data_IF_124353220418
#
_entry.id   IF_124353220418
#
_cell.length_a   1.000
_cell.length_b   1.000
_cell.length_c   1.000
_cell.angle_alpha   90.00
_cell.angle_beta   90.00
_cell.angle_gamma   90.00
#
_symmetry.space_group_name_H-M   'P 1'
#
loop_
_entity.id
_entity.type
_entity.pdbx_description
1 polymer ?
#
# COMPACT_ATOMS: atom_id res chain seq x y z
N UNK A 1 -7.73 -11.69 18.16
CA UNK A 1 -9.22 -12.33 18.23
C UNK A 1 -9.90 -10.90 16.66
N UNK A 2 -10.13 -11.93 15.81
CA UNK A 2 -10.96 -11.15 14.09
C UNK A 2 -12.08 -10.37 14.76
N UNK A 3 -12.12 -9.05 14.90
CA UNK A 3 -13.34 -8.12 15.25
C UNK A 3 -15.07 -8.87 14.44
N UNK A 4 -15.63 -9.66 14.35
CA UNK A 4 -16.77 -9.93 13.59
C UNK A 4 -16.75 -8.39 12.89
N UNK A 5 -17.22 -8.89 11.27
CA UNK A 5 -17.38 -8.11 10.55
C UNK A 5 -18.82 -7.02 11.03
N UNK A 6 -19.39 -6.06 11.36
CA UNK A 6 -20.14 -5.84 11.70
C UNK A 6 -21.50 -5.43 10.57
N UNK A 7 -21.27 -5.48 9.21
CA UNK A 7 -22.13 -5.44 8.27
C UNK A 7 -22.11 -6.84 7.91
N UNK A 8 -22.17 -7.79 8.36
CA UNK A 8 -22.00 -9.36 7.85
C UNK A 8 -23.71 -9.63 7.34
N UNK A 9 -24.38 -9.31 8.73
CA UNK A 9 -25.80 -9.16 8.38
C UNK A 9 -26.40 -8.45 6.93
N UNK A 10 -26.09 -7.41 7.10
CA UNK A 10 -26.80 -6.19 5.78
C UNK A 10 -26.15 -6.45 4.76
N UNK A 11 -25.21 -7.07 4.48
CA UNK A 11 -24.65 -8.05 3.13
C UNK A 11 -25.40 -9.17 2.54
N UNK A 12 -25.53 -10.13 3.79
CA UNK A 12 -26.43 -11.40 3.50
C UNK A 12 -27.94 -10.70 2.83
N UNK A 13 -28.78 -9.69 3.37
CA UNK A 13 -30.26 -9.21 3.31
C UNK A 13 -30.61 -9.27 1.62
N UNK A 14 -29.67 -8.93 0.79
CA UNK A 14 -30.11 -8.89 -0.81
C UNK A 14 -30.65 -10.24 -1.34
N UNK A 15 -29.27 -11.26 -0.40
CA UNK A 15 -29.20 -12.48 -0.98
C UNK A 15 -30.11 -13.45 -0.24
N UNK A 16 -30.87 -12.86 1.00
CA UNK A 16 -32.36 -13.55 1.81
C UNK A 16 -33.30 -13.07 1.31
N UNK A 17 -33.25 -11.94 0.40
CA UNK A 17 -34.85 -11.35 0.27
C UNK A 17 -35.23 -11.67 -0.97
N UNK A 18 -34.10 -11.82 -2.18
CA UNK A 18 -33.98 -12.13 -3.43
C UNK A 18 -34.36 -13.68 -3.23
N UNK A 19 -33.91 -14.36 -2.72
CA UNK A 19 -34.28 -16.13 -2.52
C UNK A 19 -35.38 -16.35 -2.08
N UNK A 20 -35.92 -15.60 -0.97
CA UNK A 20 -37.29 -15.94 -0.36
C UNK A 20 -38.36 -15.27 -1.43
N UNK A 21 -38.05 -14.64 -2.42
CA UNK A 21 -38.72 -13.52 -2.95
C UNK A 21 -39.65 -15.12 -4.33
N UNK A 22 -38.00 -15.24 -4.59
CA UNK A 22 -37.91 -16.32 -5.38
C UNK A 22 -38.89 -17.90 -5.46
N UNK A 23 -38.20 -18.23 -3.65
CA UNK A 23 -39.42 -19.32 -3.53
C UNK A 23 -40.81 -18.80 -3.26
N UNK A 24 -41.40 -17.62 -3.34
CA UNK A 24 -42.57 -17.96 -2.76
C UNK A 24 -43.19 -17.42 -4.33
N UNK A 25 -42.92 -16.97 -4.97
CA UNK A 25 -43.36 -16.75 -6.44
C UNK A 25 -43.31 -18.42 -7.51
N UNK A 26 -42.02 -19.12 -6.74
CA UNK A 26 -42.87 -20.77 -7.06
C UNK A 26 -43.47 -21.24 -6.90
N UNK A 27 -43.52 -21.44 -5.53
CA UNK A 27 -44.96 -21.57 -4.76
C UNK A 27 -46.02 -20.82 -5.16
N UNK A 28 -46.44 -20.09 -5.18
CA UNK A 28 -47.14 -19.32 -5.52
C UNK A 28 -47.34 -19.41 -6.93
N UNK A 29 -46.72 -19.66 -8.04
CA UNK A 29 -46.97 -20.21 -9.49
C UNK A 29 -47.43 -21.99 -9.43
N UNK A 30 -46.87 -22.77 -8.28
CA UNK A 30 -47.58 -24.13 -8.56
C UNK A 30 -48.74 -24.29 -8.12
N UNK A 31 -49.29 -23.36 -7.12
CA UNK A 31 -50.50 -23.32 -6.26
C UNK A 31 -51.75 -22.49 -6.78
N UNK A 32 -51.16 -22.44 -8.13
CA UNK A 32 -52.19 -20.93 -9.08
C UNK A 32 -52.72 -21.79 -10.38
N UNK A 33 -53.82 -22.62 -10.39
CA UNK A 33 -54.41 -23.02 -11.49
C UNK A 33 -54.63 -22.79 -12.82
N UNK A 34 -54.99 -21.85 -12.55
CA UNK A 34 -55.37 -20.86 -14.33
C UNK A 34 -54.69 -19.22 -13.84
N UNK A 35 -54.06 -19.20 -14.90
CA UNK A 35 -52.64 -17.82 -15.24
C UNK A 35 -53.51 -16.80 -15.67
N UNK A 36 -53.86 -15.56 -15.41
CA UNK A 36 -53.65 -14.13 -16.25
C UNK A 36 -53.04 -13.94 -16.43
N UNK A 37 -53.00 -13.29 -17.67
CA UNK A 37 -51.71 -12.01 -18.43
C UNK A 37 -51.12 -11.14 -17.26
N UNK A 38 -51.85 -10.38 -16.47
CA UNK A 38 -51.41 -10.15 -15.94
C UNK A 38 -50.39 -10.84 -14.49
N UNK A 39 -50.85 -11.33 -13.78
CA UNK A 39 -50.00 -12.20 -13.21
C UNK A 39 -48.81 -12.99 -14.21
N UNK A 40 -48.78 -13.38 -15.14
CA UNK A 40 -47.90 -13.77 -15.99
C UNK A 40 -46.59 -12.67 -15.72
N UNK A 41 -47.36 -11.39 -16.35
CA UNK A 41 -45.96 -10.17 -16.45
C UNK A 41 -45.37 -10.06 -14.83
N UNK A 42 -46.59 -9.93 -13.89
CA UNK A 42 -46.02 -10.13 -12.63
C UNK A 42 -44.81 -10.79 -11.98
N UNK A 43 -45.29 -11.81 -12.58
CA UNK A 43 -44.54 -13.13 -12.03
C UNK A 43 -43.15 -12.76 -12.33
N UNK A 44 -43.28 -12.48 -13.75
CA UNK A 44 -41.65 -12.51 -15.04
C UNK A 44 -40.73 -11.16 -14.28
N UNK A 45 -41.41 -9.87 -13.63
CA UNK A 45 -40.75 -9.13 -13.08
C UNK A 45 -40.47 -9.27 -11.46
N UNK A 46 -40.96 -9.82 -11.01
CA UNK A 46 -40.53 -10.92 -9.51
C UNK A 46 -39.66 -11.42 -9.49
N UNK A 47 -39.50 -12.64 -10.72
CA UNK A 47 -38.36 -13.28 -10.70
C UNK A 47 -37.01 -12.84 -11.49
N UNK A 48 -37.37 -11.33 -12.06
CA UNK A 48 -36.32 -10.65 -12.57
C UNK A 48 -35.85 -10.16 -11.19
N UNK A 49 -36.32 -9.31 -10.25
CA UNK A 49 -36.31 -8.32 -9.26
C UNK A 49 -35.53 -9.48 -8.10
N UNK A 50 -35.85 -10.83 -7.93
CA UNK A 50 -35.24 -11.69 -7.01
C UNK A 50 -33.80 -11.70 -7.87
N UNK A 51 -34.01 -12.32 -8.98
CA UNK A 51 -32.41 -12.27 -9.34
C UNK A 51 -31.51 -11.33 -9.60
N UNK A 52 -31.66 -10.64 -9.50
CA UNK A 52 -31.21 -8.91 -9.32
C UNK A 52 -30.66 -8.89 -7.78
N UNK A 53 -31.95 -9.11 -6.91
CA UNK A 53 -31.02 -8.47 -5.72
C UNK A 53 -30.01 -9.82 -4.94
N UNK A 54 -30.18 -11.32 -5.28
CA UNK A 54 -29.08 -12.32 -5.20
C UNK A 54 -27.87 -11.82 -5.85
N UNK A 55 -28.16 -11.33 -6.92
CA UNK A 55 -26.80 -10.57 -7.86
C UNK A 55 -25.77 -9.78 -7.11
N UNK A 56 -26.92 -8.53 -6.76
CA UNK A 56 -26.59 -7.17 -5.96
C UNK A 56 -25.53 -8.09 -4.08
N UNK A 57 -26.20 -9.05 -3.67
CA UNK A 57 -25.84 -9.31 -2.84
C UNK A 57 -24.39 -10.51 -2.91
N UNK A 58 -24.24 -10.99 -3.98
CA UNK A 58 -22.96 -11.99 -4.61
C UNK A 58 -21.78 -10.43 -5.17
N UNK A 59 -22.20 -9.78 -5.06
CA UNK A 59 -20.99 -8.72 -5.76
C UNK A 59 -20.64 -8.31 -4.16
N UNK A 60 -21.54 -8.23 -3.00
CA UNK A 60 -21.17 -7.26 -1.94
C UNK A 60 -20.75 -8.23 -1.13
N UNK A 61 -20.26 -9.26 -1.68
CA UNK A 61 -19.75 -10.41 -0.98
C UNK A 61 -18.69 -10.23 -1.42
N UNK A 62 -17.91 -9.89 -2.00
CA UNK A 62 -17.07 -10.06 -3.38
C UNK A 62 -15.93 -8.81 -2.72
N UNK A 63 -16.42 -7.70 -2.35
CA UNK A 63 -15.44 -6.23 -1.97
C UNK A 63 -15.41 -6.43 -0.57
N UNK A 64 -14.07 -7.31 -0.25
CA UNK A 64 -13.15 -6.97 1.05
C UNK A 64 -11.84 -7.27 0.10
N UNK A 65 -11.15 -5.73 0.99
CA UNK A 65 -9.76 -5.80 0.89
C UNK A 65 -9.43 -6.52 1.64
N UNK A 66 -8.62 -7.82 1.92
CA UNK A 66 -8.04 -8.65 2.84
C UNK A 66 -6.79 -7.60 3.43
N UNK A 67 -6.98 -7.20 4.48
CA UNK A 67 -6.00 -5.85 5.38
C UNK A 67 -4.74 -7.18 5.66
N UNK A 68 -3.90 -6.46 5.09
CA UNK A 68 -2.64 -7.19 4.90
C UNK A 68 -2.36 -7.60 6.33
N UNK A 69 -1.70 -8.52 6.59
CA UNK A 69 -0.82 -8.97 7.86
C UNK A 69 0.42 -8.40 8.11
N UNK A 70 0.01 -7.25 9.64
CA UNK A 70 0.61 -6.29 10.08
C UNK A 70 1.91 -6.98 10.71
N UNK A 71 2.75 -6.70 10.57
CA UNK A 71 4.60 -7.15 11.31
C UNK A 71 4.93 -6.36 12.47
N UNK A 72 5.80 -6.68 13.51
CA UNK A 72 6.54 -5.74 14.38
C UNK A 72 7.59 -6.03 13.87
N UNK A 73 8.47 -4.89 13.20
CA UNK A 73 9.91 -4.69 12.43
C UNK A 73 10.58 -5.23 13.84
N UNK A 74 11.88 -5.72 13.30
CA UNK A 74 13.07 -6.25 14.04
C UNK A 74 14.21 -5.34 13.94
N UNK A 75 14.60 -4.46 14.76
CA UNK A 75 15.51 -3.40 15.21
C UNK A 75 15.70 -2.85 16.45
N UNK A 76 16.01 -1.84 16.07
CA UNK A 76 15.64 -0.65 17.16
C UNK A 76 15.45 0.99 16.30
N UNK A 77 14.25 1.72 17.25
CA UNK A 77 14.20 3.06 16.96
C UNK A 77 15.33 4.25 16.54
N UNK A 78 16.27 4.61 15.44
CA UNK A 78 17.06 5.01 15.11
C UNK A 78 17.00 6.52 14.33
N UNK A 79 17.68 7.38 14.69
CA UNK A 79 17.76 8.86 13.80
C UNK A 79 19.15 9.27 13.61
N UNK A 80 19.37 8.64 12.26
CA UNK A 80 20.72 9.07 12.32
C UNK A 80 21.09 9.96 11.00
N UNK A 81 22.22 10.98 11.49
CA UNK A 81 22.21 12.20 10.01
C UNK A 81 23.83 12.17 10.15
N UNK A 82 24.16 12.08 8.67
CA UNK A 82 25.81 12.60 8.51
C UNK A 82 26.01 14.50 9.10
N UNK A 83 26.72 13.92 10.05
CA UNK A 83 27.03 15.34 10.91
C UNK A 83 27.39 16.20 9.65
N UNK A 84 28.63 16.23 9.13
CA UNK A 84 28.95 16.97 8.31
C UNK A 84 27.79 18.34 7.20
N UNK A 85 26.83 17.65 6.99
CA UNK A 85 25.47 18.17 6.34
C UNK A 85 25.19 19.69 6.89
N UNK A 86 25.34 20.19 5.74
CA UNK A 86 24.58 21.69 5.74
C UNK A 86 23.07 21.64 6.76
N UNK A 87 23.19 22.75 8.17
CA UNK A 87 21.62 23.20 8.86
C UNK A 87 20.48 22.89 7.85
N UNK A 88 20.58 23.19 7.25
CA UNK A 88 19.70 23.57 6.05
C UNK A 88 19.28 22.24 5.43
N UNK A 89 20.20 21.12 5.35
CA UNK A 89 20.04 19.74 4.39
C UNK A 89 19.06 19.05 5.97
N UNK A 90 20.25 19.28 7.19
CA UNK A 90 19.61 18.15 8.23
C UNK A 90 18.56 18.93 8.64
N UNK A 91 17.45 20.23 8.95
CA UNK A 91 16.56 19.76 8.62
C UNK A 91 15.24 19.74 8.02
N UNK A 92 16.19 19.86 6.80
CA UNK A 92 14.93 19.12 5.67
C UNK A 92 14.58 17.73 5.41
N UNK A 93 15.50 17.14 5.84
CA UNK A 93 15.64 15.64 6.07
C UNK A 93 15.52 15.34 7.15
N UNK A 94 15.64 15.79 7.91
CA UNK A 94 14.80 15.42 9.48
C UNK A 94 13.12 15.87 8.91
N UNK A 95 12.76 16.66 9.11
CA UNK A 95 11.41 17.32 8.47
C UNK A 95 10.76 16.36 7.55
N UNK A 96 11.01 15.94 6.41
CA UNK A 96 10.93 15.20 5.15
C UNK A 96 10.54 13.43 5.80
N UNK A 97 11.73 13.36 6.04
CA UNK A 97 11.72 11.84 7.04
C UNK A 97 10.58 11.87 8.25
N UNK A 98 10.55 12.61 9.24
CA UNK A 98 9.47 12.78 10.26
C UNK A 98 8.18 12.37 9.13
N UNK A 99 7.91 13.63 8.38
CA UNK A 99 6.28 13.62 7.86
C UNK A 99 6.33 11.97 7.11
N UNK A 100 7.19 11.59 6.26
CA UNK A 100 7.11 10.23 5.89
C UNK A 100 6.43 8.95 6.53
N UNK A 101 7.24 8.93 8.38
CA UNK A 101 6.98 7.71 9.06
C UNK A 101 5.86 8.38 10.10
N UNK A 102 5.07 9.56 9.70
CA UNK A 102 4.38 9.90 10.60
C UNK A 102 3.07 9.56 10.16
N UNK A 103 2.46 10.20 8.37
CA UNK A 103 1.65 10.18 7.74
C UNK A 103 1.60 9.11 6.66
N UNK A 104 2.50 8.17 6.69
CA UNK A 104 2.52 7.05 5.60
C UNK A 104 2.94 5.84 6.41
N UNK A 105 2.61 4.21 5.69
CA UNK A 105 2.70 3.20 6.33
C UNK A 105 4.36 2.98 6.58
N UNK A 106 5.38 3.99 6.16
CA UNK A 106 6.73 3.66 6.64
C UNK A 106 6.75 3.53 7.53
N UNK A 107 7.94 2.51 8.10
CA UNK A 107 8.52 2.35 9.59
C UNK A 107 9.91 2.60 9.75
N UNK A 108 10.69 2.24 8.18
CA UNK A 108 12.24 2.38 7.95
C UNK A 108 12.46 3.30 7.14
N UNK A 109 13.40 4.22 7.02
CA UNK A 109 13.81 5.36 5.70
C UNK A 109 15.37 5.69 5.85
N UNK A 110 15.53 5.21 4.41
CA UNK A 110 17.06 5.79 4.29
C UNK A 110 17.26 6.45 3.10
N UNK A 111 17.95 7.52 3.20
CA UNK A 111 18.59 8.37 2.12
C UNK A 111 19.38 7.97 1.52
N UNK A 112 19.97 8.32 0.22
CA UNK A 112 21.38 8.06 -0.37
C UNK A 112 21.38 9.21 -1.02
N UNK A 113 22.60 10.05 -1.31
CA UNK A 113 23.07 11.18 -2.61
C UNK A 113 24.16 10.74 -2.42
N UNK A 114 24.80 10.92 -4.34
CA UNK A 114 25.89 10.68 -4.76
C UNK A 114 26.56 9.69 -3.61
N UNK A 115 25.90 8.64 -3.80
CA UNK A 115 26.81 6.78 -3.13
C UNK A 115 26.76 7.36 -1.60
N UNK A 116 26.42 8.23 -0.93
CA UNK A 116 26.79 8.46 0.64
C UNK A 116 25.21 8.19 1.24
N UNK A 117 25.30 7.20 2.23
CA UNK A 117 24.04 7.48 3.24
C UNK A 117 24.03 8.63 3.77
N UNK A 118 22.84 9.66 3.71
CA UNK A 118 23.05 10.72 4.48
C UNK A 118 21.87 10.88 5.53
N UNK A 119 21.16 9.98 5.82
CA UNK A 119 19.92 9.94 6.63
C UNK A 119 19.60 8.65 6.74
N UNK A 120 19.20 8.14 7.63
CA UNK A 120 19.01 6.68 8.31
C UNK A 120 17.59 7.20 9.56
N UNK A 121 16.34 7.04 9.37
CA UNK A 121 15.09 6.76 10.77
C UNK A 121 14.08 5.86 10.36
N UNK A 122 13.94 5.65 11.89
CA UNK A 122 13.00 4.60 12.23
C UNK A 122 13.47 3.38 12.67
N UNK A 123 12.59 2.39 12.81
CA UNK A 123 13.20 1.25 13.21
C UNK A 123 14.18 0.34 12.05
N UNK A 124 15.43 0.28 12.72
CA UNK A 124 16.54 -0.04 11.51
C UNK A 124 17.34 -1.25 12.71
N UNK A 125 17.96 -2.13 11.32
CA UNK A 125 19.06 -3.24 11.87
C UNK A 125 20.15 -2.81 12.72
N UNK A 126 21.13 -3.59 13.20
CA UNK A 126 22.27 -2.91 13.25
C UNK A 126 23.22 -2.58 12.21
N UNK A 127 23.22 -3.45 11.48
CA UNK A 127 23.93 -2.81 9.65
C UNK A 127 23.60 -1.67 9.18
N UNK A 128 24.34 -1.10 8.86
CA UNK A 128 24.49 0.47 8.43
C UNK A 128 25.14 0.33 6.77
N UNK A 129 25.56 -0.36 6.41
CA UNK A 129 26.42 -0.35 5.13
C UNK A 129 25.53 -0.59 4.08
N UNK A 130 25.49 0.14 3.11
CA UNK A 130 24.33 0.57 1.85
C UNK A 130 25.10 0.05 0.57
N UNK A 131 24.93 -1.64 0.37
CA UNK A 131 25.38 -1.82 -1.09
C UNK A 131 24.71 -2.07 -1.97
N UNK A 132 24.63 -1.48 -3.02
CA UNK A 132 23.92 -1.03 -4.50
C UNK A 132 23.72 -2.08 -5.10
N UNK A 133 22.25 -2.77 -4.81
CA UNK A 133 21.92 -4.37 -5.53
C UNK A 133 21.49 -3.88 -7.21
N UNK A 134 20.87 -4.77 -7.90
CA UNK A 134 20.40 -5.07 -9.44
C UNK A 134 19.15 -3.48 -9.05
N UNK A 135 18.30 -3.21 -8.01
CA UNK A 135 17.01 -2.70 -8.15
C UNK A 135 17.45 -1.49 -7.81
N UNK A 136 18.43 -0.90 -7.01
CA UNK A 136 18.85 0.27 -6.86
C UNK A 136 19.47 1.02 -7.69
N UNK A 137 20.74 0.11 -8.65
CA UNK A 137 20.60 0.49 -10.10
C UNK A 137 19.77 0.79 -11.24
N UNK A 138 18.70 -0.10 -11.24
CA UNK A 138 17.80 0.59 -12.43
C UNK A 138 16.76 1.74 -11.62
N UNK A 139 16.62 2.08 -10.14
CA UNK A 139 16.36 3.38 -10.24
C UNK A 139 17.18 4.71 -10.88
N UNK A 140 18.87 4.60 -10.35
CA UNK A 140 19.32 5.72 -10.80
C UNK A 140 19.10 5.37 -12.77
N UNK A 141 19.23 4.69 -13.02
CA UNK A 141 19.11 4.47 -14.30
C UNK A 141 18.11 5.20 -15.15
N UNK A 142 17.03 4.47 -14.86
CA UNK A 142 15.59 4.95 -15.24
C UNK A 142 14.84 6.12 -15.03
N UNK A 143 15.26 6.81 -13.38
CA UNK A 143 15.26 7.86 -12.62
C UNK A 143 13.56 7.52 -12.28
N UNK A 144 12.83 6.09 -12.09
CA UNK A 144 11.92 6.09 -11.77
C UNK A 144 11.99 5.23 -10.08
N UNK A 145 10.65 5.29 -10.02
CA UNK A 145 10.08 4.73 -8.24
C UNK A 145 10.24 3.13 -8.46
N UNK A 146 10.68 2.31 -7.78
CA UNK A 146 10.49 0.82 -7.79
C UNK A 146 9.91 0.72 -6.43
N UNK A 147 8.46 -0.12 -6.53
CA UNK A 147 7.84 -0.63 -5.23
C UNK A 147 8.09 -2.03 -5.06
N UNK A 148 8.54 -2.42 -4.22
CA UNK A 148 8.40 -3.90 -3.99
C UNK A 148 7.37 -4.04 -2.84
N UNK A 149 6.06 -4.43 -3.58
CA UNK A 149 4.65 -5.24 -2.77
C UNK A 149 4.85 -6.00 -1.90
N UNK A 150 5.57 -6.76 -2.25
CA UNK A 150 6.14 -8.34 -1.28
C UNK A 150 7.26 -8.39 -1.16
N UNK A 151 8.19 -8.29 -0.35
CA UNK A 151 9.42 -8.21 -0.51
C UNK A 151 9.95 -10.40 -0.41
N UNK A 152 8.66 -11.03 -0.04
CA UNK A 152 9.40 -11.71 0.27
C UNK A 152 9.37 -12.49 -0.77
N UNK A 153 8.10 -12.13 -2.10
CA UNK A 153 8.56 -12.31 -3.49
C UNK A 153 9.71 -11.98 -4.34
N UNK A 154 10.75 -11.57 -3.95
CA UNK A 154 11.66 -11.03 -4.35
C UNK A 154 13.10 -11.54 -4.24
N UNK A 155 13.99 -12.29 -5.35
CA UNK A 155 14.80 -12.47 -4.65
C UNK A 155 16.14 -11.97 -4.60
N UNK A 156 15.67 -10.49 -5.31
CA UNK A 156 16.94 -9.30 -5.15
C UNK A 156 16.84 -8.82 -3.15
N UNK A 157 16.12 -8.92 -2.54
CA UNK A 157 15.54 -8.64 -1.25
C UNK A 157 16.85 -8.64 0.04
N UNK A 158 17.86 -9.22 -0.39
CA UNK A 158 19.38 -9.65 -0.53
C UNK A 158 19.66 -8.06 -0.28
N UNK A 159 19.41 -7.17 -1.17
CA UNK A 159 20.17 -5.95 -1.45
C UNK A 159 19.88 -4.78 0.05
N UNK A 160 18.64 -5.13 0.90
CA UNK A 160 17.91 -4.06 1.41
C UNK A 160 18.27 -4.46 2.78
N UNK A 161 19.52 -5.42 3.31
CA UNK A 161 20.18 -5.58 4.59
C UNK A 161 20.70 -4.78 5.16
N UNK A 162 20.34 -3.58 5.11
CA UNK A 162 20.29 -2.29 5.82
C UNK A 162 18.98 -1.87 6.38
N UNK A 163 18.02 -2.57 6.06
CA UNK A 163 16.56 -2.66 6.55
C UNK A 163 16.34 -3.81 7.47
N UNK A 164 14.81 -4.00 8.31
CA UNK A 164 14.62 -4.58 9.05
C UNK A 164 14.12 -5.66 8.30
N UNK A 165 15.21 -6.76 8.62
CA UNK A 165 14.87 -8.40 7.72
C UNK A 165 13.72 -8.88 7.30
N UNK A 166 12.53 -8.59 8.30
CA UNK A 166 11.25 -9.02 8.13
C UNK A 166 10.55 -7.59 7.56
N UNK A 167 10.78 -6.57 6.67
CA UNK A 167 10.47 -5.62 6.57
C UNK A 167 9.48 -6.15 4.86
N UNK A 168 7.90 -5.47 4.57
CA UNK A 168 7.24 -6.71 4.48
C UNK A 168 6.70 -5.80 2.49
N UNK A 169 7.20 -4.60 2.33
CA UNK A 169 7.04 -3.58 1.53
C UNK A 169 8.62 -2.48 1.66
N UNK A 170 8.93 -2.32 0.56
CA UNK A 170 9.61 -1.53 -0.17
C UNK A 170 9.45 -0.64 -1.24
N UNK A 171 9.50 0.54 -0.90
CA UNK A 171 9.73 1.49 -2.21
C UNK A 171 10.67 2.41 -2.25
N UNK A 172 11.50 2.11 -3.73
CA UNK A 172 12.60 2.59 -3.72
C UNK A 172 12.30 4.29 -4.66
N UNK A 173 12.06 5.46 -4.27
CA UNK A 173 11.97 6.63 -4.82
C UNK A 173 13.52 7.22 -5.13
N UNK A 174 13.77 7.75 -6.70
CA UNK A 174 14.43 8.21 -7.05
C UNK A 174 14.39 9.87 -5.93
N UNK A 175 15.77 11.02 -5.90
CA UNK A 175 15.93 11.96 -5.34
C UNK A 175 16.85 12.23 -6.82
N UNK A 176 16.11 13.27 -7.60
CA UNK A 176 16.42 13.45 -8.86
C UNK A 176 17.31 12.27 -9.58
N UNK A 177 18.49 12.85 -10.52
CA UNK A 177 19.51 11.80 -10.57
C UNK A 177 20.59 10.95 -9.88
N UNK A 178 21.20 11.59 -8.67
CA UNK A 178 21.84 11.23 -8.08
C UNK A 178 21.74 10.90 -6.45
N UNK A 179 20.51 10.83 -6.35
CA UNK A 179 19.82 10.46 -4.87
C UNK A 179 18.29 9.16 -5.03
N UNK A 180 18.66 8.33 -3.86
CA UNK A 180 17.70 7.81 -3.96
C UNK A 180 17.38 7.68 -2.27
N UNK A 181 15.71 7.81 -2.06
CA UNK A 181 15.23 7.47 -0.83
C UNK A 181 14.21 5.80 -0.88
N UNK A 182 14.33 5.22 0.14
CA UNK A 182 13.97 3.63 0.69
C UNK A 182 13.56 3.81 1.70
N UNK A 183 12.28 3.24 1.17
CA UNK A 183 10.97 3.48 2.12
C UNK A 183 10.81 1.92 2.44
N UNK A 184 10.98 1.40 3.86
CA UNK A 184 10.36 -0.10 4.62
C UNK A 184 8.83 0.29 5.16
N UNK A 185 8.41 -1.02 4.65
CA UNK A 185 6.93 -1.20 5.40
C UNK A 185 6.91 -2.07 5.97
N UNK A 186 6.13 -2.24 7.51
CA UNK A 186 6.13 -3.44 8.22
C UNK A 186 4.58 -4.37 7.71
N UNK A 187 3.95 -3.93 6.39
CA UNK A 187 2.89 -4.55 5.73
C UNK A 187 3.24 -4.93 4.25
N UNK A 188 2.49 -5.96 3.45
CA UNK A 188 2.36 -6.12 1.78
C UNK A 188 1.95 -5.11 1.58
N UNK A 189 1.39 -4.53 0.23
CA UNK A 189 0.45 -3.72 -0.46
C UNK A 189 0.48 -2.72 0.39
N UNK A 190 1.04 -2.15 1.31
CA UNK A 190 0.42 -1.38 2.23
C UNK A 190 0.46 0.39 1.91
N UNK A 191 1.13 0.60 1.21
CA UNK A 191 1.36 1.80 -0.33
C UNK A 191 -0.10 2.07 -0.64
N UNK A 192 -0.61 3.66 -0.53
CA UNK A 192 -1.40 3.63 -1.44
C UNK A 192 -0.94 4.86 -2.62
N UNK A 193 -1.97 4.95 -3.62
CA UNK A 193 -1.65 6.00 -4.75
C UNK A 193 -1.30 7.46 -4.03
N UNK A 194 -1.93 7.73 -3.02
CA UNK A 194 -1.80 9.04 -2.26
C UNK A 194 -0.23 9.06 -1.36
N UNK A 195 0.19 7.68 -0.52
CA UNK A 195 1.35 7.78 0.02
C UNK A 195 2.20 8.02 -1.24
N UNK A 196 2.36 7.11 -2.78
CA UNK A 196 3.32 7.18 -3.53
C UNK A 196 3.59 8.55 -3.88
N UNK A 197 2.58 9.46 -4.28
CA UNK A 197 2.35 10.80 -4.59
C UNK A 197 3.17 11.77 -3.79
N UNK A 198 2.77 11.16 -1.99
CA UNK A 198 3.34 12.03 -1.41
C UNK A 198 4.79 11.69 -1.19
N UNK A 199 5.17 10.74 -1.41
CA UNK A 199 6.83 10.13 -1.48
C UNK A 199 7.36 10.56 -2.91
N UNK A 200 6.98 10.60 -3.92
CA UNK A 200 7.37 11.34 -5.46
C UNK A 200 7.78 13.18 -4.43
N UNK A 201 6.73 13.87 -4.32
CA UNK A 201 6.74 15.54 -4.16
C UNK A 201 7.60 15.56 -2.79
N UNK A 202 7.79 14.76 -2.01
CA UNK A 202 8.84 14.83 -1.38
C UNK A 202 9.95 14.66 -1.55
N UNK A 203 10.14 13.61 -2.64
CA UNK A 203 11.40 13.37 -3.08
C UNK A 203 11.80 14.52 -4.10
N UNK A 204 11.12 15.22 -4.73
CA UNK A 204 11.16 16.51 -5.81
C UNK A 204 11.69 17.57 -4.88
N UNK A 205 11.02 17.68 -3.78
CA UNK A 205 11.60 18.85 -2.85
C UNK A 205 12.83 18.55 -2.48
N UNK A 206 13.40 17.14 -2.25
CA UNK A 206 14.69 16.99 -1.16
C UNK A 206 15.56 17.05 -2.85
N UNK A 207 15.17 16.67 -3.80
CA UNK A 207 16.17 16.92 -4.84
C UNK A 207 16.94 18.56 -5.29
N UNK A 208 15.71 19.60 -4.87
CA UNK A 208 16.18 20.61 -5.42
C UNK A 208 17.24 21.22 -3.86
N UNK A 209 16.70 20.75 -2.69
CA UNK A 209 17.52 21.11 -1.56
C UNK A 209 18.88 20.60 -1.28
N UNK A 210 18.94 19.09 -2.27
CA UNK A 210 20.08 18.30 -1.47
C UNK A 210 21.25 19.34 -3.13
N UNK A 211 21.10 19.13 -4.34
CA UNK A 211 21.56 20.01 -5.59
C UNK A 211 22.02 21.21 -5.29
N UNK A 212 21.17 22.23 -4.43
CA UNK A 212 21.60 23.53 -3.58
C UNK A 212 22.64 23.58 -2.82
N UNK A 213 22.66 22.74 -2.44
CA UNK A 213 23.18 22.78 -0.43
C UNK A 213 24.36 21.95 -0.69
N UNK A 214 24.21 20.51 -1.48
CA UNK A 214 25.52 19.59 -1.32
C UNK A 214 26.44 19.92 -2.98
N UNK A 215 27.81 20.56 -2.98
CA UNK A 215 28.43 20.51 -4.04
C UNK A 215 28.30 18.91 -4.96
N UNK A 216 28.86 19.03 -5.93
CA UNK A 216 29.53 17.71 -6.78
C UNK A 216 30.56 17.51 -6.33
N UNK A 217 30.92 16.68 -6.03
CA UNK A 217 32.42 16.09 -5.78
C UNK A 217 32.70 15.86 -7.25
N UNK A 218 32.91 16.31 -7.73
CA UNK A 218 33.67 16.16 -9.13
C UNK A 218 34.83 14.99 -8.95
N UNK A 219 34.66 13.85 -8.75
CA UNK A 219 36.13 12.87 -8.83
C UNK A 219 37.00 12.85 -10.03
#
# INVERSE_FOLDING_TARGET
MSKSDPNRVLRGLPIVVGSLGAVLLFVNRILTPELTNSQSRADALGVLLSALLILTGLLWQQVQAKIPDVVQLIGEEKFELVPELPDTVKTELAWASHLLLTNTVTRSLVVIYQGKVLLRRGILPPKSEVTPGAILKRVYEKVKPVYLVDVKAYPGRIEFDYLPENTQGIICQPIGKEGVMILGANAPRSYTKQDETWISGIADKLAVTLADNIKIVET
#
